data_IF_585618072558
#
_entry.id   IF_585618072558
#
_cell.length_a   1.000
_cell.length_b   1.000
_cell.length_c   1.000
_cell.angle_alpha   90.00
_cell.angle_beta   90.00
_cell.angle_gamma   90.00
#
_symmetry.space_group_name_H-M   'P 1'
#
loop_
_entity.id
_entity.type
_entity.pdbx_description
1 polymer ?
#
# COMPACT_ATOMS: atom_id res chain seq x y z
N UNK A 1 -5.52 25.07 -12.18
CA UNK A 1 -4.34 24.92 -13.54
C UNK A 1 -3.06 25.44 -12.61
N UNK A 2 -3.07 26.17 -12.24
CA UNK A 2 -1.32 26.98 -10.83
C UNK A 2 -0.88 25.85 -10.56
N UNK A 3 -1.53 25.04 -9.99
CA UNK A 3 -0.72 24.02 -9.39
C UNK A 3 -0.22 22.96 -11.05
N UNK A 4 -0.43 23.29 -11.85
CA UNK A 4 0.05 21.97 -12.84
C UNK A 4 1.34 22.82 -13.65
N UNK A 5 0.90 24.24 -13.56
CA UNK A 5 2.12 24.89 -14.38
C UNK A 5 3.38 25.22 -13.72
N UNK A 6 3.28 24.92 -12.40
CA UNK A 6 4.16 25.08 -11.46
C UNK A 6 5.17 23.49 -11.06
N UNK A 7 4.14 22.50 -11.98
CA UNK A 7 5.10 21.12 -11.62
C UNK A 7 6.46 20.89 -12.25
N UNK A 8 6.56 21.34 -13.62
CA UNK A 8 8.41 21.15 -14.14
C UNK A 8 8.93 21.88 -13.66
N UNK A 9 9.01 22.85 -12.57
CA UNK A 9 9.49 23.75 -11.83
C UNK A 9 9.73 23.19 -10.87
N UNK A 10 9.05 22.78 -10.37
CA UNK A 10 9.48 22.05 -9.20
C UNK A 10 9.81 20.66 -9.21
N UNK A 11 9.69 19.73 -10.31
CA UNK A 11 10.39 18.94 -10.57
C UNK A 11 11.85 18.72 -10.85
N UNK A 12 12.21 19.88 -11.46
CA UNK A 12 13.81 20.16 -12.11
C UNK A 12 14.32 20.72 -10.57
N UNK A 13 13.20 21.42 -9.94
CA UNK A 13 14.46 21.76 -8.67
C UNK A 13 14.57 20.56 -7.85
N UNK A 14 13.71 19.26 -7.74
CA UNK A 14 14.04 18.92 -6.69
C UNK A 14 14.63 17.58 -7.35
N UNK A 15 14.90 17.63 -8.37
CA UNK A 15 16.01 16.60 -9.22
C UNK A 15 17.70 17.02 -8.91
N UNK A 16 17.66 18.51 -8.73
CA UNK A 16 19.06 18.87 -8.51
C UNK A 16 19.27 18.71 -7.23
N UNK A 17 18.47 19.32 -6.43
CA UNK A 17 18.49 19.00 -4.83
C UNK A 17 18.82 17.91 -4.77
N UNK A 18 18.29 16.48 -5.11
CA UNK A 18 18.92 15.46 -5.00
C UNK A 18 19.98 15.06 -5.31
N UNK A 19 20.38 14.79 -6.82
CA UNK A 19 21.33 15.23 -7.39
C UNK A 19 22.72 15.68 -6.60
N UNK A 20 22.76 16.90 -6.03
CA UNK A 20 23.40 17.86 -4.60
C UNK A 20 23.67 16.92 -3.72
N UNK A 21 22.65 16.26 -2.65
CA UNK A 21 22.32 15.38 -1.61
C UNK A 21 23.56 14.39 -1.91
N UNK A 22 23.02 13.39 -2.75
CA UNK A 22 24.09 12.54 -3.42
C UNK A 22 25.43 12.86 -3.56
N UNK A 23 25.73 13.65 -4.79
CA UNK A 23 27.44 14.12 -4.82
C UNK A 23 28.00 14.52 -3.14
N UNK A 24 27.08 14.80 -2.62
CA UNK A 24 27.72 15.18 -1.31
C UNK A 24 27.64 14.18 0.14
N UNK A 25 26.85 13.66 0.19
CA UNK A 25 26.72 12.11 0.48
C UNK A 25 27.49 11.10 0.31
N UNK A 26 27.83 10.63 -1.01
CA UNK A 26 28.63 9.74 -1.71
C UNK A 26 28.58 8.42 -1.25
N UNK A 27 27.10 8.23 -1.09
CA UNK A 27 26.76 7.03 -0.79
C UNK A 27 27.12 5.61 -1.85
N UNK A 28 27.87 4.55 -1.16
CA UNK A 28 28.01 3.05 -1.88
C UNK A 28 26.68 2.19 -2.61
N UNK A 29 25.70 2.52 -1.72
CA UNK A 29 24.07 2.17 -2.51
C UNK A 29 22.93 3.35 -1.97
N UNK A 30 22.74 3.67 -3.30
CA UNK A 30 20.92 4.19 -3.22
C UNK A 30 20.01 3.54 -3.52
N UNK A 31 18.90 3.39 -2.18
CA UNK A 31 18.00 2.62 -2.13
C UNK A 31 16.53 3.35 -2.88
N UNK A 32 15.70 3.26 -3.81
CA UNK A 32 14.62 4.36 -4.13
C UNK A 32 12.98 3.22 -3.98
N UNK A 33 12.68 4.08 -3.17
CA UNK A 33 11.02 3.39 -3.18
C UNK A 33 10.27 3.47 -4.66
N UNK A 34 10.91 3.69 -5.21
CA UNK A 34 10.49 3.97 -6.94
C UNK A 34 9.42 5.04 -7.01
N UNK A 35 9.43 6.34 -6.43
CA UNK A 35 8.57 7.23 -6.76
C UNK A 35 9.29 8.25 -8.11
N UNK A 36 8.88 9.28 -8.08
CA UNK A 36 9.50 10.39 -9.17
C UNK A 36 10.99 9.98 -9.51
N UNK A 37 11.84 9.83 -8.41
CA UNK A 37 13.28 9.77 -8.36
C UNK A 37 13.16 9.08 -9.72
N UNK A 38 12.74 8.05 -9.60
CA UNK A 38 12.78 6.80 -10.96
C UNK A 38 12.95 7.52 -12.18
N UNK A 39 12.41 8.52 -12.45
CA UNK A 39 12.58 9.14 -13.64
C UNK A 39 14.21 9.18 -14.09
N UNK A 40 15.06 9.64 -13.52
CA UNK A 40 16.15 10.44 -13.32
C UNK A 40 17.43 9.48 -12.45
N UNK A 41 16.91 9.04 -11.45
CA UNK A 41 17.56 8.33 -10.77
C UNK A 41 18.91 7.54 -11.26
N UNK A 42 18.45 7.07 -12.27
CA UNK A 42 19.44 6.29 -13.34
C UNK A 42 20.40 6.84 -14.00
N UNK A 43 20.61 8.48 -13.86
CA UNK A 43 21.05 9.00 -15.02
C UNK A 43 22.11 10.09 -13.98
N UNK A 44 22.21 10.04 -12.83
CA UNK A 44 22.74 10.73 -11.73
C UNK A 44 23.88 9.82 -12.00
N UNK A 45 25.11 10.44 -11.82
CA UNK A 45 26.95 9.90 -12.23
C UNK A 45 26.88 10.58 -10.35
N UNK A 46 26.72 9.56 -9.59
CA UNK A 46 27.54 9.70 -8.03
C UNK A 46 28.01 8.75 -7.46
N UNK A 47 28.15 8.01 -8.43
CA UNK A 47 28.83 6.69 -8.25
C UNK A 47 28.54 5.55 -7.35
N UNK A 48 27.15 5.90 -7.22
CA UNK A 48 26.63 5.04 -6.05
C UNK A 48 25.71 3.84 -6.78
N UNK A 49 25.61 2.35 -6.26
CA UNK A 49 24.54 1.56 -6.76
C UNK A 49 23.20 1.78 -6.27
N UNK A 50 22.31 1.92 -7.61
CA UNK A 50 21.37 1.89 -7.46
C UNK A 50 20.09 1.05 -7.69
N UNK A 51 19.04 1.02 -6.32
CA UNK A 51 18.43 -0.27 -5.79
C UNK A 51 17.30 -0.10 -6.08
N UNK A 52 16.17 -0.52 -6.05
CA UNK A 52 14.43 -0.12 -6.38
C UNK A 52 14.30 -0.72 -5.37
N UNK A 53 13.16 -0.42 -4.25
CA UNK A 53 12.15 -1.21 -3.47
C UNK A 53 10.66 -0.85 -3.87
N UNK A 54 9.98 -2.27 -4.31
CA UNK A 54 8.99 -1.70 -5.07
C UNK A 54 7.81 -2.05 -3.39
N UNK A 55 6.95 -1.42 -2.89
CA UNK A 55 6.39 -1.37 -1.53
C UNK A 55 4.94 -2.25 -2.27
N UNK A 56 4.41 -1.82 -3.64
CA UNK A 56 3.34 -1.76 -4.22
C UNK A 56 2.90 -2.73 -5.41
N UNK A 57 1.67 -3.23 -5.39
CA UNK A 57 1.47 -4.74 -6.34
C UNK A 57 1.38 -3.80 -7.83
N UNK A 58 2.30 -4.45 -9.09
CA UNK A 58 1.98 -4.26 -10.39
C UNK A 58 0.66 -3.97 -10.63
N UNK A 59 -0.63 -4.80 -9.84
CA UNK A 59 -1.86 -4.65 -10.39
C UNK A 59 -2.91 -3.02 -9.74
N UNK A 60 -1.93 -2.49 -9.18
CA UNK A 60 -2.22 -1.03 -8.32
C UNK A 60 -1.82 0.03 -9.46
N UNK A 61 -0.60 -0.38 -9.74
CA UNK A 61 -0.01 0.48 -10.94
C UNK A 61 -0.72 0.87 -12.03
N UNK A 62 -1.20 -0.73 -12.74
CA UNK A 62 -1.84 -0.92 -13.91
C UNK A 62 -3.54 -0.83 -14.24
N UNK A 63 -4.30 -0.80 -12.68
CA UNK A 63 -5.75 -1.04 -12.81
C UNK A 63 -6.50 -0.10 -13.28
N UNK A 64 -5.96 1.09 -12.75
CA UNK A 64 -6.83 2.27 -13.11
C UNK A 64 -6.20 2.59 -14.95
N UNK A 65 -4.79 1.88 -15.35
CA UNK A 65 -5.10 2.40 -17.01
C UNK A 65 -6.59 1.11 -17.81
N UNK A 66 -6.64 0.12 -17.30
CA UNK A 66 -7.28 -0.81 -18.17
C UNK A 66 -8.78 0.00 -18.11
N UNK A 67 -9.36 0.46 -17.41
CA UNK A 67 -10.48 0.96 -16.98
C UNK A 67 -10.98 1.95 -17.77
N UNK A 68 -10.13 2.73 -18.99
CA UNK A 68 -10.12 3.66 -19.66
C UNK A 68 -10.86 3.62 -20.80
N UNK A 69 -11.99 3.74 -21.49
CA UNK A 69 -12.27 3.09 -23.04
C UNK A 69 -11.64 4.01 -24.27
N UNK A 70 -10.72 5.15 -24.02
CA UNK A 70 -10.45 5.75 -24.81
C UNK A 70 -9.27 5.41 -25.26
N UNK A 71 -8.74 5.07 -27.04
CA UNK A 71 -7.79 4.60 -27.59
C UNK A 71 -6.49 5.14 -27.27
N UNK A 72 -6.45 6.58 -27.47
CA UNK A 72 -5.16 7.21 -27.09
C UNK A 72 -5.12 7.23 -26.09
N UNK A 73 -6.04 7.45 -24.64
CA UNK A 73 -5.06 7.23 -23.71
C UNK A 73 -4.60 5.71 -22.89
N UNK A 74 -5.07 4.50 -23.78
CA UNK A 74 -4.79 2.87 -23.44
C UNK A 74 -3.06 3.61 -24.05
N UNK A 75 -2.83 4.02 -25.27
CA UNK A 75 -1.59 4.03 -25.76
C UNK A 75 -0.68 5.01 -25.27
N UNK A 76 -1.21 6.09 -24.69
CA UNK A 76 -0.35 6.71 -23.41
C UNK A 76 0.23 6.08 -22.62
N UNK A 77 -0.64 5.38 -21.73
CA UNK A 77 0.05 4.69 -20.73
C UNK A 77 0.13 3.52 -20.80
N UNK A 78 0.37 2.74 -22.11
CA UNK A 78 1.45 1.74 -22.71
C UNK A 78 2.73 2.17 -22.77
N UNK A 79 2.83 3.55 -23.28
CA UNK A 79 4.26 4.22 -23.58
C UNK A 79 5.03 4.36 -22.07
N UNK A 80 3.78 4.89 -20.78
CA UNK A 80 4.26 4.98 -19.95
C UNK A 80 4.64 4.22 -19.13
N UNK A 81 4.32 2.74 -19.17
CA UNK A 81 4.32 1.82 -18.30
C UNK A 81 6.05 0.67 -19.39
N UNK A 82 5.66 0.95 -20.40
CA UNK A 82 7.15 0.92 -21.10
C UNK A 82 8.15 1.29 -20.54
N UNK A 83 8.10 3.05 -20.52
CA UNK A 83 9.31 3.72 -19.74
C UNK A 83 9.22 3.31 -18.24
N UNK A 84 8.27 3.02 -17.68
CA UNK A 84 8.64 2.47 -16.07
C UNK A 84 9.20 1.41 -16.07
N UNK A 85 9.28 0.25 -16.97
CA UNK A 85 9.49 -1.03 -16.92
C UNK A 85 11.10 -0.42 -17.38
N UNK A 86 11.50 0.11 -18.44
CA UNK A 86 12.88 0.17 -18.67
C UNK A 86 13.94 1.12 -17.38
N UNK A 87 12.89 1.80 -16.93
CA UNK A 87 14.01 2.58 -15.89
C UNK A 87 13.84 1.73 -14.76
N UNK A 88 12.81 0.34 -14.62
CA UNK A 88 13.28 -0.21 -13.83
C UNK A 88 14.43 -1.52 -14.57
N UNK A 89 14.94 -1.83 -15.30
CA UNK A 89 15.71 -2.94 -16.17
C UNK A 89 16.93 -2.18 -15.69
N UNK A 90 17.01 -0.86 -15.91
CA UNK A 90 18.34 0.03 -15.58
C UNK A 90 19.00 -0.07 -13.90
N UNK A 91 18.15 -0.60 -13.30
CA UNK A 91 18.72 -0.45 -11.54
C UNK A 91 19.79 -1.49 -11.48
N UNK A 92 20.19 -1.56 -10.52
CA UNK A 92 21.32 -2.86 -10.41
C UNK A 92 20.49 -4.41 -10.00
N UNK A 93 19.28 -3.51 -9.10
CA UNK A 93 18.64 -4.59 -8.66
C UNK A 93 17.14 -3.88 -8.43
N UNK A 94 15.81 -4.67 -8.80
CA UNK A 94 14.59 -3.80 -7.84
C UNK A 94 14.53 -4.87 -7.02
N UNK A 95 13.74 -4.64 -5.78
CA UNK A 95 13.53 -5.16 -4.75
C UNK A 95 12.46 -5.71 -4.49
N UNK A 96 11.32 -7.28 -4.64
CA UNK A 96 9.88 -6.90 -4.28
C UNK A 96 9.51 -7.86 -3.22
N UNK A 97 8.65 -7.97 -2.62
CA UNK A 97 8.48 -8.29 -1.10
C UNK A 97 7.78 -9.85 -1.41
N UNK A 98 7.23 -10.43 -2.30
CA UNK A 98 6.51 -11.78 -2.32
C UNK A 98 6.95 -12.07 -3.53
N UNK A 99 7.16 -13.74 -3.75
CA UNK A 99 7.62 -14.59 -5.22
C UNK A 99 6.48 -14.33 -6.04
N UNK A 100 5.13 -14.10 -5.43
CA UNK A 100 3.85 -14.00 -6.65
C UNK A 100 3.95 -12.53 -7.13
N UNK A 101 4.56 -11.50 -6.52
CA UNK A 101 4.53 -10.29 -7.04
C UNK A 101 5.53 -10.19 -8.51
N UNK A 102 6.78 -10.64 -8.21
CA UNK A 102 8.01 -11.37 -8.85
C UNK A 102 7.44 -12.05 -10.18
N UNK A 103 6.41 -13.17 -10.02
CA UNK A 103 6.22 -13.40 -11.55
C UNK A 103 5.15 -12.66 -12.08
N UNK A 104 4.34 -11.16 -11.65
CA UNK A 104 3.90 -10.45 -12.66
C UNK A 104 4.75 -9.48 -13.45
N UNK A 105 6.52 -9.87 -13.32
CA UNK A 105 6.97 -8.84 -13.66
C UNK A 105 8.19 -9.57 -14.81
N UNK A 106 7.95 -10.34 -15.76
CA UNK A 106 8.71 -10.73 -16.45
C UNK A 106 9.63 -10.72 -17.37
N UNK A 107 9.34 -9.34 -17.78
CA UNK A 107 10.12 -8.48 -18.05
C UNK A 107 11.20 -8.09 -17.38
N UNK A 108 11.60 -7.95 -16.47
CA UNK A 108 12.59 -7.94 -15.64
C UNK A 108 13.73 -9.08 -15.58
N UNK A 109 14.72 -8.75 -14.79
CA UNK A 109 15.71 -9.98 -15.19
C UNK A 109 16.46 -9.46 -13.96
N UNK A 110 16.53 -7.85 -13.28
CA UNK A 110 17.30 -7.98 -12.02
C UNK A 110 16.42 -7.54 -10.88
N UNK A 111 15.52 -8.89 -10.88
CA UNK A 111 14.92 -8.80 -9.44
C UNK A 111 15.12 -9.69 -8.46
N UNK A 112 14.98 -9.24 -7.36
CA UNK A 112 15.46 -10.18 -5.81
C UNK A 112 14.20 -9.90 -5.05
N UNK A 113 13.65 -11.17 -4.36
CA UNK A 113 12.51 -10.85 -3.17
C UNK A 113 13.19 -11.05 -2.15
N UNK A 114 12.80 -10.16 -1.29
CA UNK A 114 12.86 -9.53 0.13
C UNK A 114 11.60 -9.10 0.64
N UNK A 115 11.20 -10.33 1.89
CA UNK A 115 10.09 -9.80 2.40
C UNK A 115 10.23 -8.63 3.78
N UNK A 116 9.16 -7.95 3.61
CA UNK A 116 9.21 -6.95 4.89
C UNK A 116 9.40 -7.96 6.41
N UNK A 117 10.51 -7.59 7.42
CA UNK A 117 10.39 -8.26 8.76
C UNK A 117 9.69 -7.90 9.71
N UNK A 118 8.91 -9.06 10.19
CA UNK A 118 7.75 -9.18 11.15
C UNK A 118 8.72 -8.82 12.38
N UNK A 119 8.19 -7.11 12.92
CA UNK A 119 8.84 -6.70 14.05
C UNK A 119 8.09 -6.55 15.15
N UNK A 120 6.58 -7.00 15.36
CA UNK A 120 5.92 -7.08 16.15
C UNK A 120 5.86 -8.26 16.99
N UNK A 121 6.73 -8.02 18.25
CA UNK A 121 6.23 -9.02 19.41
C UNK A 121 4.90 -10.01 19.65
N UNK A 122 4.44 -10.47 19.88
CA UNK A 122 2.94 -10.77 20.02
C UNK A 122 3.11 -11.56 21.68
N UNK A 123 2.74 -10.73 22.47
CA UNK A 123 2.69 -10.40 23.63
C UNK A 123 1.25 -11.46 24.64
N UNK A 124 0.21 -11.69 23.53
CA UNK A 124 -0.35 -12.35 23.56
C UNK A 124 -1.55 -13.23 22.62
N UNK A 125 -1.40 -14.38 22.54
CA UNK A 125 -1.89 -15.26 21.65
C UNK A 125 -3.89 -15.16 21.98
N UNK A 126 -4.37 -14.94 21.08
CA UNK A 126 -5.87 -15.29 21.10
C UNK A 126 -6.50 -16.75 21.79
N UNK A 127 -7.03 -16.69 22.75
CA UNK A 127 -8.30 -18.66 22.64
C UNK A 127 -8.70 -18.90 22.17
N UNK A 128 -9.31 -17.34 21.29
CA UNK A 128 -10.47 -17.96 19.76
C UNK A 128 -11.79 -17.46 20.90
N UNK A 129 -11.86 -17.65 21.85
CA UNK A 129 -13.45 -17.61 22.61
C UNK A 129 -13.93 -16.21 22.75
N UNK A 130 -13.35 -15.19 22.44
CA UNK A 130 -13.84 -13.56 22.23
C UNK A 130 -14.88 -13.66 21.26
N UNK A 131 -15.97 -12.97 21.52
CA UNK A 131 -17.33 -12.18 20.06
C UNK A 131 -16.71 -11.29 19.76
N UNK A 132 -15.45 -11.30 19.03
CA UNK A 132 -14.91 -10.29 19.06
C UNK A 132 -13.50 -10.45 17.20
N UNK A 133 -14.31 -9.60 16.06
CA UNK A 133 -13.57 -9.42 14.94
C UNK A 133 -12.82 -8.47 14.89
N UNK A 134 -11.80 -8.44 14.07
CA UNK A 134 -10.90 -7.14 14.33
C UNK A 134 -10.00 -6.96 12.64
N UNK A 135 -9.97 -5.94 12.21
CA UNK A 135 -9.56 -5.37 11.05
C UNK A 135 -8.95 -4.26 10.98
N UNK A 136 -7.83 -4.15 10.12
CA UNK A 136 -6.49 -3.45 11.03
C UNK A 136 -6.06 -2.72 9.32
N UNK A 137 -6.29 -1.26 9.66
CA UNK A 137 -5.72 -0.64 8.43
C UNK A 137 -5.90 0.91 8.28
N UNK A 138 -5.55 1.64 6.77
CA UNK A 138 -5.59 2.69 6.71
C UNK A 138 -7.53 2.65 6.32
N UNK A 139 -7.92 4.29 6.74
CA UNK A 139 -9.28 4.30 6.42
C UNK A 139 -8.96 4.60 4.78
N UNK A 140 -8.70 4.13 4.12
CA UNK A 140 -8.76 4.32 2.61
C UNK A 140 -9.08 3.09 1.35
N UNK A 141 -9.72 3.66 0.07
CA UNK A 141 -10.35 2.74 -0.79
C UNK A 141 -9.10 1.09 -0.81
N UNK A 142 -8.41 1.19 -0.76
CA UNK A 142 -7.36 -0.33 -0.67
C UNK A 142 -8.01 -0.70 0.27
N UNK A 143 -7.95 -1.00 1.28
CA UNK A 143 -8.61 -1.34 2.42
C UNK A 143 -9.96 -2.16 2.30
N UNK A 144 -10.82 -1.49 1.57
CA UNK A 144 -11.82 -2.25 1.36
C UNK A 144 -12.92 -2.75 2.63
N UNK A 145 -12.61 -1.11 3.35
CA UNK A 145 -13.57 -1.17 4.97
C UNK A 145 -15.51 -0.93 4.26
N UNK A 146 -15.21 -0.19 3.52
CA UNK A 146 -16.54 0.11 3.06
C UNK A 146 -17.60 -1.93 2.87
N UNK A 147 -17.03 -2.47 1.75
CA UNK A 147 -17.21 -3.88 1.53
C UNK A 147 -17.55 -4.72 2.99
N UNK A 148 -16.14 -4.54 3.97
CA UNK A 148 -16.31 -5.24 4.84
C UNK A 148 -17.39 -4.67 6.26
N UNK A 149 -18.41 -3.51 6.06
CA UNK A 149 -18.98 -3.10 6.69
C UNK A 149 -20.30 -3.86 6.09
N UNK A 150 -20.62 -3.49 4.87
CA UNK A 150 -21.75 -3.85 4.08
C UNK A 150 -22.25 -5.63 4.57
N UNK A 151 -20.90 -6.29 4.30
CA UNK A 151 -20.72 -7.75 4.68
C UNK A 151 -21.26 -8.41 6.30
N UNK A 152 -20.52 -7.37 7.22
CA UNK A 152 -20.76 -7.19 8.36
C UNK A 152 -22.22 -7.02 8.50
N UNK A 153 -23.00 -6.28 8.09
CA UNK A 153 -24.64 -6.37 8.18
C UNK A 153 -25.42 -7.64 8.34
N UNK A 154 -24.77 -8.06 7.20
CA UNK A 154 -25.46 -9.76 7.62
C UNK A 154 -25.00 -10.30 8.23
N UNK A 155 -23.63 -10.73 8.99
CA UNK A 155 -23.58 -11.54 9.94
C UNK A 155 -23.98 -10.86 11.14
N UNK A 156 -23.97 -10.15 11.84
CA UNK A 156 -24.29 -8.94 12.76
C UNK A 156 -25.74 -9.16 12.84
N UNK A 157 -26.73 -9.64 12.13
CA UNK A 157 -28.45 -10.10 12.13
C UNK A 157 -27.84 -11.95 12.45
N UNK A 158 -26.95 -12.76 12.36
CA UNK A 158 -26.95 -14.15 12.39
C UNK A 158 -26.14 -14.53 13.62
N UNK A 159 -25.54 -13.46 14.19
CA UNK A 159 -24.74 -13.51 15.28
C UNK A 159 -24.53 -12.22 15.86
N UNK A 160 -25.60 -11.84 16.40
CA UNK A 160 -25.71 -10.57 17.35
C UNK A 160 -25.07 -10.64 18.70
N UNK A 161 -24.11 -11.66 19.09
CA UNK A 161 -23.36 -11.32 20.25
C UNK A 161 -21.62 -10.96 19.99
N UNK A 162 -21.15 -11.02 18.60
CA UNK A 162 -20.58 -10.70 17.86
C UNK A 162 -20.06 -9.18 17.55
N UNK A 163 -18.81 -8.55 17.68
CA UNK A 163 -18.44 -7.23 17.20
C UNK A 163 -17.22 -7.16 16.50
N UNK A 164 -17.41 -6.04 14.99
CA UNK A 164 -16.68 -5.81 14.32
C UNK A 164 -15.85 -4.86 14.99
N UNK A 165 -14.25 -4.85 15.24
CA UNK A 165 -13.35 -3.55 15.65
C UNK A 165 -12.30 -3.27 14.37
N UNK A 166 -12.18 -2.73 13.72
CA UNK A 166 -11.57 -1.43 13.23
C UNK A 166 -10.93 -0.82 13.51
N UNK A 167 -9.33 -0.78 13.27
CA UNK A 167 -8.41 -0.36 13.71
C UNK A 167 -8.19 0.90 12.63
N UNK A 168 -7.38 1.99 13.03
CA UNK A 168 -6.61 2.79 12.00
C UNK A 168 -7.22 4.02 12.12
N UNK A 169 -6.79 5.08 10.94
CA UNK A 169 -7.39 6.30 10.77
C UNK A 169 -6.64 6.59 9.20
N UNK A 170 -7.99 7.27 8.49
CA UNK A 170 -7.81 7.93 7.04
C UNK A 170 -9.13 9.12 6.72
N UNK A 171 -9.22 9.21 5.57
CA UNK A 171 -9.87 10.19 5.01
C UNK A 171 -11.27 9.74 4.87
N UNK A 172 -11.50 8.37 5.06
CA UNK A 172 -12.84 7.73 4.71
C UNK A 172 -13.67 7.15 5.97
N UNK A 173 -12.86 8.50 6.75
CA UNK A 173 -13.70 7.46 8.85
C UNK A 173 -14.41 8.06 8.70
N UNK A 174 -15.63 9.42 8.26
CA UNK A 174 -16.79 9.96 7.84
C UNK A 174 -17.81 9.24 7.24
N UNK A 175 -16.86 8.96 5.77
CA UNK A 175 -17.98 8.02 5.48
C UNK A 175 -18.40 6.63 5.86
N UNK A 176 -17.19 6.01 6.65
CA UNK A 176 -17.64 4.78 7.21
C UNK A 176 -18.22 4.87 8.40
N UNK A 177 -18.46 5.79 8.99
CA UNK A 177 -19.17 5.71 9.82
C UNK A 177 -20.39 6.39 9.24
N UNK A 178 -20.53 6.87 8.22
CA UNK A 178 -22.25 7.22 8.13
C UNK A 178 -22.75 6.05 7.09
N UNK A 179 -22.08 5.21 6.89
CA UNK A 179 -22.18 3.65 6.16
C UNK A 179 -22.61 3.09 7.85
N UNK A 180 -22.03 2.74 8.59
CA UNK A 180 -22.26 1.78 10.09
C UNK A 180 -23.55 2.53 10.55
N UNK A 181 -23.77 3.94 10.95
CA UNK A 181 -25.03 4.53 11.21
C UNK A 181 -26.18 3.98 10.55
N UNK A 182 -26.03 4.36 9.19
CA UNK A 182 -27.21 4.32 7.66
C UNK A 182 -27.49 2.31 8.13
N UNK A 183 -26.66 1.81 8.12
CA UNK A 183 -26.92 0.41 8.46
C UNK A 183 -27.55 -0.54 9.81
N UNK A 184 -27.68 0.87 10.82
CA UNK A 184 -28.02 0.37 12.20
C UNK A 184 -26.62 -0.51 13.03
N UNK A 185 -25.36 -0.31 12.19
CA UNK A 185 -24.65 -1.38 12.96
C UNK A 185 -23.59 -0.35 14.87
N UNK A 186 -24.20 0.63 14.77
CA UNK A 186 -23.49 2.10 15.93
C UNK A 186 -22.72 0.86 17.10
N UNK A 187 -23.63 -0.32 17.60
CA UNK A 187 -23.18 -1.32 18.95
C UNK A 187 -22.81 -2.46 17.96
N UNK A 188 -22.57 -2.44 16.97
CA UNK A 188 -21.83 -4.18 16.49
C UNK A 188 -20.64 -3.88 15.60
N UNK A 189 -20.34 -2.91 14.87
CA UNK A 189 -18.90 -2.13 14.08
C UNK A 189 -18.86 -0.59 14.53
N UNK A 190 -17.50 -0.57 15.22
CA UNK A 190 -16.96 0.16 15.79
C UNK A 190 -15.51 0.42 15.06
N UNK A 191 -15.66 1.75 14.63
CA UNK A 191 -14.59 2.28 14.25
C UNK A 191 -13.70 3.13 15.23
N UNK A 192 -12.56 2.74 15.52
CA UNK A 192 -11.10 2.95 16.16
C UNK A 192 -10.10 3.71 15.76
N UNK A 193 -9.32 4.12 16.64
CA UNK A 193 -8.26 4.84 15.90
C UNK A 193 -6.87 3.94 16.55
N UNK A 194 -5.98 4.41 15.38
CA UNK A 194 -4.56 3.89 15.56
C UNK A 194 -4.31 3.53 16.89
N UNK A 195 -3.92 2.38 17.10
CA UNK A 195 -2.76 2.57 18.83
C UNK A 195 -1.70 1.89 18.64
N UNK A 196 -0.66 1.97 19.44
CA UNK A 196 0.64 1.92 20.13
C UNK A 196 0.54 -0.02 20.47
N UNK A 197 -0.48 -1.04 20.47
CA UNK A 197 -0.54 -1.44 21.33
C UNK A 197 -1.52 -2.74 20.16
N UNK A 198 -1.00 -2.72 19.13
CA UNK A 198 -2.41 -3.16 18.04
C UNK A 198 -2.11 -4.71 18.52
N UNK A 199 -0.68 -4.89 18.90
CA UNK A 199 -0.98 -7.02 19.39
C UNK A 199 -1.52 -7.05 19.82
N UNK A 200 -1.88 -6.33 21.21
CA UNK A 200 -2.51 -6.96 22.19
C UNK A 200 -4.03 -6.74 21.71
N UNK A 201 -4.33 -6.40 20.45
CA UNK A 201 -5.95 -6.04 20.20
C UNK A 201 -5.79 -7.22 19.60
N UNK A 202 -4.62 -8.05 18.58
CA UNK A 202 -4.95 -9.32 18.24
C UNK A 202 -5.30 -10.15 18.81
N UNK A 203 -4.52 -10.24 20.11
CA UNK A 203 -4.52 -11.33 21.16
C UNK A 203 -6.37 -11.20 21.77
N UNK A 204 -6.98 -10.44 22.02
CA UNK A 204 -7.86 -10.04 22.30
C UNK A 204 -9.08 -10.16 21.25
N UNK A 205 -8.71 -10.48 20.49
CA UNK A 205 -9.84 -11.20 19.11
C UNK A 205 -10.01 -12.44 18.63
N UNK A 206 -10.90 -13.06 18.31
CA UNK A 206 -10.86 -14.82 17.88
C UNK A 206 -10.82 -14.86 16.16
N UNK A 207 -11.00 -13.69 15.88
CA UNK A 207 -10.99 -13.13 14.14
C UNK A 207 -10.43 -12.37 13.77
N UNK A 208 -9.37 -12.39 12.75
CA UNK A 208 -9.04 -11.32 12.16
C UNK A 208 -9.37 -10.72 10.26
N UNK A 209 -9.81 -10.23 10.03
CA UNK A 209 -10.37 -10.07 8.49
C UNK A 209 -9.42 -8.93 7.81
N UNK A 210 -9.05 -9.45 6.56
CA UNK A 210 -7.98 -8.81 5.71
C UNK A 210 -9.22 -8.88 3.99
N UNK A 211 -10.01 -6.97 4.23
CA UNK A 211 -11.18 -6.78 3.40
C UNK A 211 -10.38 -6.15 1.82
N UNK A 212 -8.61 -5.98 2.37
CA UNK A 212 -8.25 -4.97 1.25
C UNK A 212 -8.57 -5.78 -0.46
N UNK A 213 -8.48 -4.39 -1.12
CA UNK A 213 -9.03 -4.80 -2.58
C UNK A 213 -7.85 -5.35 -3.27
N UNK A 214 -6.02 -4.86 -2.78
CA UNK A 214 -4.97 -5.28 -3.03
C UNK A 214 -4.33 -4.88 -2.04
N UNK A 215 -2.90 -6.00 -1.72
CA UNK A 215 -1.83 -5.46 -0.67
C UNK A 215 -0.70 -5.66 -1.54
N UNK A 216 0.84 -5.10 -1.36
CA UNK A 216 1.97 -5.39 -1.36
C UNK A 216 2.47 -6.29 -0.58
N UNK A 217 2.50 -6.67 0.67
CA UNK A 217 2.72 -7.68 1.21
C UNK A 217 1.91 -8.11 2.75
N UNK A 218 0.97 -7.24 2.91
CA UNK A 218 -0.02 -7.13 3.91
C UNK A 218 0.62 -7.53 5.42
N UNK A 219 1.70 -6.25 5.96
CA UNK A 219 1.84 -6.33 7.06
C UNK A 219 1.01 -6.27 8.27
N UNK A 220 -0.13 -6.69 8.14
CA UNK A 220 -1.26 -6.63 9.11
C UNK A 220 -1.20 -8.10 9.42
N UNK A 221 -1.13 -8.85 8.60
CA UNK A 221 -1.67 -10.32 8.69
C UNK A 221 0.15 -11.30 9.27
N UNK A 222 1.05 -10.60 9.16
CA UNK A 222 2.71 -11.13 9.99
C UNK A 222 2.93 -10.52 10.87
#
# INVERSE_FOLDING_TARGET
>A
LIKLLKYPFRYHRFRKRFAKVLRELRPDITISTLRRELNFINKLDDGSIKIGEFHVTRYAYGAEALKSGNPLLKWLKAQLNKKFVRNLSQLKRVVLLTHEEAGFWSELTNLSVIPNPIITPLNKISDGKAKRVIAVGRYAPQKGFDMLIDSWALVAQKYPDWTLYIYGDGFLRAELQEQIERLGLTEKCRLEHTVNNIADKYGESSIFVLSSRYEGFGMVIT
#
